data_IF_561242487834
#
_entry.id   IF_561242487834
#
_cell.length_a   1.000
_cell.length_b   1.000
_cell.length_c   1.000
_cell.angle_alpha   90.00
_cell.angle_beta   90.00
_cell.angle_gamma   90.00
#
_symmetry.space_group_name_H-M   'P 1'
#
loop_
_entity.id
_entity.type
_entity.pdbx_description
1 polymer ?
#
# COMPACT_ATOMS: atom_id res chain seq x y z
N UNK A 1 22.37 -37.76 7.89
CA UNK A 1 21.56 -36.17 8.34
C UNK A 1 20.20 -36.07 8.84
N UNK A 2 20.12 -35.58 9.75
CA UNK A 2 18.57 -35.60 10.92
C UNK A 2 17.83 -34.23 9.75
N UNK A 3 16.97 -34.98 9.32
CA UNK A 3 15.69 -34.27 8.91
C UNK A 3 14.68 -33.62 10.07
N UNK A 4 14.84 -32.17 10.29
CA UNK A 4 14.44 -31.85 11.26
C UNK A 4 12.70 -31.00 10.38
N UNK A 5 12.05 -32.20 10.93
CA UNK A 5 10.58 -32.08 10.43
C UNK A 5 10.12 -30.54 11.32
N UNK A 6 10.17 -29.62 10.74
CA UNK A 6 9.48 -28.39 11.10
C UNK A 6 7.77 -28.92 11.58
N UNK A 7 8.06 -28.46 12.89
CA UNK A 7 6.57 -28.80 13.94
C UNK A 7 5.39 -28.08 13.33
N UNK A 8 4.36 -28.59 12.74
CA UNK A 8 2.99 -27.78 12.47
C UNK A 8 2.68 -26.41 13.08
N UNK A 9 2.82 -25.12 12.61
CA UNK A 9 2.21 -24.31 13.33
C UNK A 9 1.49 -24.38 13.57
N UNK A 10 0.61 -24.47 14.63
CA UNK A 10 -0.77 -24.76 15.42
C UNK A 10 -1.51 -23.08 14.90
N UNK A 11 -2.46 -22.84 13.59
CA UNK A 11 -2.66 -21.66 13.90
C UNK A 11 -3.75 -21.39 15.09
N UNK A 12 -3.84 -20.10 16.06
CA UNK A 12 -4.60 -20.03 16.86
C UNK A 12 -5.76 -19.95 16.06
N UNK A 13 -6.88 -20.26 17.15
CA UNK A 13 -8.46 -20.12 17.14
C UNK A 13 -9.02 -18.85 16.67
N UNK A 14 -9.74 -18.86 15.49
CA UNK A 14 -9.95 -17.55 14.97
C UNK A 14 -10.71 -16.54 15.83
N UNK A 15 -11.37 -17.35 16.86
CA UNK A 15 -12.24 -16.63 18.04
C UNK A 15 -10.93 -16.27 19.29
N UNK A 16 -9.54 -16.43 19.36
CA UNK A 16 -8.78 -15.90 20.22
C UNK A 16 -7.96 -14.96 19.57
N UNK A 17 -8.08 -14.67 18.10
CA UNK A 17 -7.91 -13.22 18.72
C UNK A 17 -8.68 -11.46 19.27
N UNK A 18 -7.65 -10.70 19.82
CA UNK A 18 -8.79 -9.61 20.14
C UNK A 18 -9.58 -9.28 18.93
N UNK A 19 -10.99 -8.64 19.56
CA UNK A 19 -12.14 -9.06 18.25
C UNK A 19 -12.01 -7.36 17.57
N UNK A 20 -11.93 -6.31 18.27
CA UNK A 20 -11.49 -4.88 17.91
C UNK A 20 -9.98 -4.83 18.49
N UNK A 21 -9.16 -3.40 17.81
CA UNK A 21 -8.36 -3.11 18.04
C UNK A 21 -8.48 -2.24 18.86
N UNK A 22 -9.24 -1.24 18.28
CA UNK A 22 -9.86 -0.24 19.22
C UNK A 22 -10.47 -0.44 20.58
N UNK A 23 -11.16 -1.84 21.00
CA UNK A 23 -11.48 -1.98 22.08
C UNK A 23 -10.11 -1.98 23.43
N UNK A 24 -9.23 -2.29 22.68
CA UNK A 24 -7.43 -2.31 23.45
C UNK A 24 -6.76 -1.60 23.59
N UNK A 25 -6.77 -0.69 22.60
CA UNK A 25 -5.93 0.30 22.17
C UNK A 25 -6.13 1.77 22.23
N UNK A 26 -7.50 1.81 22.19
CA UNK A 26 -8.42 3.06 21.33
C UNK A 26 -8.56 2.91 19.98
N UNK A 27 -9.11 4.39 19.53
CA UNK A 27 -9.17 4.71 18.41
C UNK A 27 -7.71 4.81 17.43
N UNK A 28 -7.40 3.76 16.36
CA UNK A 28 -6.03 3.66 15.62
C UNK A 28 -5.69 4.81 14.91
N UNK A 29 -4.91 5.53 14.74
CA UNK A 29 -4.40 6.18 13.95
C UNK A 29 -4.35 5.78 12.46
N UNK A 30 -4.54 6.89 11.10
CA UNK A 30 -4.68 6.66 9.76
C UNK A 30 -3.17 5.57 9.61
N UNK A 31 -2.69 4.69 8.78
CA UNK A 31 -1.89 4.32 8.41
C UNK A 31 -1.10 5.66 7.28
N UNK A 32 -0.03 5.22 8.14
CA UNK A 32 0.73 6.76 7.51
C UNK A 32 1.30 6.75 5.93
N UNK A 33 0.76 8.39 5.51
CA UNK A 33 1.02 8.33 4.17
C UNK A 33 2.10 9.05 3.91
N UNK A 34 2.64 9.97 4.90
CA UNK A 34 3.73 10.91 5.02
C UNK A 34 4.87 10.44 5.98
N UNK A 35 6.11 11.24 5.97
CA UNK A 35 7.49 11.29 6.92
C UNK A 35 6.82 11.46 7.90
N UNK A 36 5.99 12.40 7.96
CA UNK A 36 5.59 13.17 9.65
C UNK A 36 4.94 12.26 10.34
N UNK A 37 3.57 12.01 9.56
CA UNK A 37 2.87 10.65 10.18
C UNK A 37 3.73 9.53 10.80
N UNK A 38 4.32 9.25 10.23
CA UNK A 38 5.79 7.71 10.60
C UNK A 38 5.96 8.31 11.78
N UNK A 39 7.05 9.81 11.44
CA UNK A 39 7.99 9.96 13.02
C UNK A 39 6.60 10.47 14.17
N UNK A 40 5.53 10.51 14.14
CA UNK A 40 4.64 10.89 15.03
C UNK A 40 4.28 9.68 15.51
N UNK A 41 4.20 8.62 14.53
CA UNK A 41 4.46 7.12 15.02
C UNK A 41 5.70 6.33 15.70
N UNK A 42 6.67 7.12 15.86
CA UNK A 42 8.10 6.37 16.22
C UNK A 42 8.50 5.68 15.00
N UNK A 43 8.75 5.67 13.87
CA UNK A 43 8.41 4.55 12.84
C UNK A 43 9.80 5.32 12.01
N UNK A 44 10.83 4.87 12.18
CA UNK A 44 12.21 5.16 11.47
C UNK A 44 11.75 4.59 9.57
N UNK A 45 10.93 3.89 9.33
CA UNK A 45 11.15 2.84 8.61
C UNK A 45 9.54 1.79 8.30
N UNK A 46 8.64 1.85 7.17
CA UNK A 46 7.74 0.62 7.08
C UNK A 46 8.19 -0.31 6.88
N UNK A 47 7.26 -1.67 6.90
CA UNK A 47 8.15 -2.91 7.08
C UNK A 47 7.45 -3.47 5.14
N UNK A 48 6.21 -2.54 4.94
CA UNK A 48 5.28 -2.98 3.95
C UNK A 48 4.80 -1.75 3.02
N UNK A 49 5.06 -0.77 2.00
CA UNK A 49 4.59 0.25 1.65
C UNK A 49 3.10 -0.30 0.09
N UNK A 50 2.06 0.00 0.46
CA UNK A 50 0.88 -0.15 0.03
C UNK A 50 0.90 0.83 -1.05
N UNK A 51 0.81 0.94 -2.11
CA UNK A 51 0.68 1.90 -3.35
C UNK A 51 -0.43 1.32 -4.22
N UNK A 52 -1.28 2.75 -4.24
CA UNK A 52 -3.25 2.16 -4.72
C UNK A 52 -3.27 3.42 -5.82
N UNK A 53 -4.37 3.31 -6.74
CA UNK A 53 -4.68 4.19 -7.72
C UNK A 53 -6.12 4.62 -6.82
N UNK A 54 -6.49 4.79 -5.74
CA UNK A 54 -7.43 5.21 -5.08
C UNK A 54 -7.14 6.33 -4.05
N UNK A 55 -7.64 7.12 -3.11
CA UNK A 55 -7.61 7.69 -2.40
C UNK A 55 -7.45 6.72 -1.02
N UNK A 56 -6.94 7.14 -0.13
CA UNK A 56 -6.96 6.09 1.35
C UNK A 56 -7.50 7.17 2.06
N UNK A 57 -9.01 5.79 2.07
CA UNK A 57 -9.70 5.89 3.14
C UNK A 57 -9.90 4.51 4.15
N UNK A 58 -9.96 4.87 5.37
CA UNK A 58 -9.72 3.88 6.74
C UNK A 58 -11.09 3.42 6.97
N UNK A 59 -11.61 2.54 5.86
CA UNK A 59 -13.61 1.90 6.12
C UNK A 59 -13.47 0.56 4.98
N UNK A 60 -14.08 -0.40 5.46
CA UNK A 60 -13.58 -1.74 5.43
C UNK A 60 -14.50 -1.62 3.97
N UNK A 61 -14.67 -0.90 3.35
CA UNK A 61 -15.30 -1.04 1.96
C UNK A 61 -14.17 -0.58 0.85
N UNK A 62 -12.99 -0.47 1.43
CA UNK A 62 -11.63 0.05 0.50
C UNK A 62 -10.40 -1.31 0.89
N UNK A 63 -10.25 -1.53 -0.06
CA UNK A 63 -9.38 -2.80 -0.19
C UNK A 63 -8.22 -2.62 0.09
N UNK A 64 -7.36 -1.11 0.00
CA UNK A 64 -6.59 -0.93 1.09
C UNK A 64 -6.01 -0.95 2.63
N UNK A 65 -7.33 -0.32 2.62
CA UNK A 65 -7.54 -0.06 4.50
C UNK A 65 -7.78 -1.67 4.81
N UNK A 66 -8.65 -2.38 4.25
CA UNK A 66 -8.82 -4.04 5.00
C UNK A 66 -7.03 -4.39 4.92
N UNK A 67 -6.97 -4.62 3.65
CA UNK A 67 -5.58 -5.69 3.65
C UNK A 67 -4.08 -4.38 4.99
N UNK A 68 -4.47 -3.48 4.69
CA UNK A 68 -3.45 -2.45 5.43
C UNK A 68 -3.40 -2.94 6.94
N UNK A 69 -4.75 -2.43 7.53
CA UNK A 69 -5.52 -3.11 8.83
C UNK A 69 -4.78 -4.65 9.33
N UNK A 70 -5.23 -5.34 8.47
CA UNK A 70 -5.30 -7.10 8.48
C UNK A 70 -3.27 -7.12 8.50
N UNK A 71 -2.73 -6.63 7.97
CA UNK A 71 -1.14 -6.86 8.23
C UNK A 71 -0.84 -5.97 9.34
N UNK A 72 -0.95 -4.81 9.75
CA UNK A 72 -0.37 -4.09 10.75
C UNK A 72 -1.31 -4.55 12.33
N UNK A 73 -2.13 -5.60 11.90
CA UNK A 73 -2.62 -6.49 13.20
C UNK A 73 -1.53 -7.88 12.88
N UNK A 74 -0.87 -7.52 12.45
CA UNK A 74 -0.03 -9.00 12.33
C UNK A 74 1.42 -8.45 12.80
N UNK A 75 1.36 -7.36 13.14
CA UNK A 75 2.25 -6.34 13.81
C UNK A 75 3.59 -5.63 12.71
N UNK A 76 3.11 -5.36 11.78
CA UNK A 76 4.22 -5.22 10.12
C UNK A 76 3.58 -3.74 10.55
N UNK A 77 4.65 -3.15 10.14
CA UNK A 77 4.63 -1.08 9.96
C UNK A 77 4.09 -1.29 8.74
N UNK A 78 2.94 -0.20 8.44
CA UNK A 78 2.36 -0.73 7.22
C UNK A 78 2.29 0.61 6.65
N UNK A 79 3.08 1.62 5.43
CA UNK A 79 2.57 2.76 5.25
C UNK A 79 1.33 2.50 3.79
N UNK A 80 1.19 3.98 3.41
CA UNK A 80 0.38 3.89 2.17
C UNK A 80 0.90 4.80 1.15
N UNK A 81 0.70 4.73 -0.19
CA UNK A 81 0.90 5.79 -0.90
C UNK A 81 -0.65 5.89 -2.01
N UNK A 82 -1.03 7.06 -1.47
CA UNK A 82 -2.32 6.84 -2.50
C UNK A 82 -1.88 7.55 -3.43
N UNK A 83 -2.48 7.40 -4.87
CA UNK A 83 -2.86 7.71 -5.49
C UNK A 83 -1.30 8.90 -6.67
N UNK A 84 -0.20 8.32 -6.05
CA UNK A 84 1.05 9.24 -6.17
C UNK A 84 1.14 9.25 -8.15
N UNK A 85 1.70 10.55 -8.03
CA UNK A 85 2.00 11.17 -9.37
C UNK A 85 2.87 10.26 -10.25
N UNK A 86 2.20 9.76 -11.68
CA UNK A 86 2.98 8.88 -12.55
C UNK A 86 3.16 9.26 -13.61
N UNK A 87 3.30 10.75 -14.08
CA UNK A 87 3.74 11.16 -15.50
C UNK A 87 5.22 11.11 -15.45
N UNK A 88 5.38 10.93 -16.78
CA UNK A 88 7.21 10.13 -17.33
C UNK A 88 7.49 12.03 -17.20
N UNK A 89 8.88 12.20 -16.19
CA UNK A 89 9.47 13.45 -16.45
C UNK A 89 9.05 14.13 -15.33
N UNK A 90 8.12 13.71 -14.52
CA UNK A 90 7.74 14.38 -13.53
C UNK A 90 8.82 14.61 -12.30
N UNK A 91 9.68 15.23 -11.96
CA UNK A 91 10.40 15.24 -10.60
C UNK A 91 9.23 14.57 -9.34
N UNK A 92 8.14 14.96 -9.04
CA UNK A 92 7.58 14.73 -8.24
C UNK A 92 7.04 13.49 -7.86
N UNK A 93 6.56 12.50 -9.45
CA UNK A 93 6.52 11.27 -9.44
C UNK A 93 7.54 10.41 -8.63
N UNK A 94 8.68 10.48 -8.62
CA UNK A 94 9.67 10.17 -8.10
C UNK A 94 9.88 10.03 -6.73
N UNK A 95 9.67 11.27 -5.75
CA UNK A 95 9.37 12.10 -4.85
C UNK A 95 8.78 11.27 -4.15
N UNK A 96 7.18 11.45 -4.91
CA UNK A 96 5.78 10.55 -4.21
C UNK A 96 6.03 9.12 -4.34
N UNK A 97 6.66 8.57 -5.01
CA UNK A 97 7.01 6.84 -4.85
C UNK A 97 7.96 6.07 -3.82
N UNK A 98 8.92 7.76 -3.22
CA UNK A 98 9.86 7.62 -2.22
C UNK A 98 9.69 8.17 -1.01
N UNK A 99 8.48 8.77 -0.76
CA UNK A 99 7.80 9.57 0.28
C UNK A 99 8.10 8.77 1.80
N UNK A 100 7.73 7.32 1.50
CA UNK A 100 7.86 6.84 2.94
C UNK A 100 9.38 6.12 2.79
N UNK A 101 10.16 6.22 1.84
CA UNK A 101 11.62 5.82 1.93
C UNK A 101 11.49 4.23 1.49
N UNK A 102 11.93 3.19 1.66
CA UNK A 102 12.48 1.64 1.47
C UNK A 102 11.71 0.66 2.32
N UNK A 103 10.82 0.13 1.69
CA UNK A 103 9.62 -0.90 2.65
C UNK A 103 11.31 -2.34 2.86
N UNK A 104 11.04 -2.41 4.34
CA UNK A 104 12.08 -3.72 4.89
C UNK A 104 11.80 -5.24 3.84
N UNK A 105 10.08 -5.19 3.82
CA UNK A 105 10.06 -6.21 3.09
C UNK A 105 9.69 -6.21 1.70
N UNK A 106 8.37 -5.35 1.62
CA UNK A 106 7.76 -5.44 0.19
C UNK A 106 7.19 -4.12 -0.36
N UNK A 107 6.70 -3.48 -1.63
CA UNK A 107 5.51 -3.01 -2.24
C UNK A 107 4.46 -3.50 -2.24
N UNK A 108 3.25 -3.41 -1.76
CA UNK A 108 2.46 -3.67 -2.40
C UNK A 108 1.64 -3.17 -2.99
N UNK A 109 1.40 -3.73 -4.75
CA UNK A 109 0.86 -2.74 -5.76
C UNK A 109 -0.66 -3.05 -5.88
N UNK A 110 -1.72 -2.09 -6.16
CA UNK A 110 -2.95 -2.50 -6.79
C UNK A 110 -3.32 -1.13 -7.73
N UNK A 111 -4.41 -1.48 -8.37
CA UNK A 111 -5.34 -0.63 -9.52
C UNK A 111 -6.13 0.43 -8.46
N UNK A 112 -6.60 -0.01 -7.37
CA UNK A 112 -7.88 0.46 -6.21
C UNK A 112 -9.00 -0.48 -6.65
N UNK A 113 -10.48 -0.08 -5.85
CA UNK A 113 -11.47 -1.03 -5.74
C UNK A 113 -11.87 -1.24 -7.13
N UNK A 114 -11.49 -0.24 -7.98
CA UNK A 114 -12.13 -0.93 -9.31
C UNK A 114 -10.95 -0.41 -10.32
N UNK A 115 -10.98 -1.51 -11.80
CA UNK A 115 -10.08 -1.31 -12.50
C UNK A 115 -9.97 -0.11 -13.45
N UNK A 116 -9.05 0.31 -13.34
CA UNK A 116 -8.34 1.65 -13.79
C UNK A 116 -9.02 1.55 -15.02
N UNK A 117 -9.02 1.20 -16.20
CA UNK A 117 -9.90 1.34 -17.57
C UNK A 117 -11.12 1.70 -17.42
N UNK A 118 -12.05 0.59 -16.60
CA UNK A 118 -13.28 0.91 -16.30
C UNK A 118 -13.36 2.16 -15.61
N UNK A 119 -12.63 2.60 -15.14
CA UNK A 119 -12.80 4.03 -13.96
C UNK A 119 -12.66 5.46 -14.54
N UNK A 120 -11.63 5.06 -16.22
CA UNK A 120 -11.63 6.04 -16.38
C UNK A 120 -11.89 6.49 -17.98
N UNK A 121 -12.74 5.38 -17.87
CA UNK A 121 -13.65 5.02 -19.63
C UNK A 121 -15.09 4.90 -19.44
N UNK A 122 -16.01 5.33 -20.54
CA UNK A 122 -17.33 4.95 -20.50
C UNK A 122 -17.12 3.90 -20.79
N UNK A 123 -18.43 2.90 -21.34
CA UNK A 123 -18.74 1.84 -22.12
C UNK A 123 -18.28 2.31 -23.89
N UNK A 124 -18.94 3.70 -24.05
CA UNK A 124 -18.36 4.21 -25.48
C UNK A 124 -17.18 4.51 -25.73
N UNK A 125 -16.06 4.47 -24.73
CA UNK A 125 -14.77 4.40 -25.26
C UNK A 125 -14.07 5.99 -24.85
N UNK A 126 -15.20 6.97 -23.82
CA UNK A 126 -15.28 8.37 -24.04
C UNK A 126 -14.22 8.30 -21.96
N UNK A 127 -13.17 9.25 -22.32
CA UNK A 127 -12.34 9.53 -20.94
C UNK A 127 -13.84 10.39 -19.93
N UNK A 128 -13.55 9.62 -19.00
CA UNK A 128 -14.49 10.07 -17.72
C UNK A 128 -14.04 11.83 -17.46
N UNK A 129 -14.61 12.56 -17.05
CA UNK A 129 -14.16 13.45 -16.22
C UNK A 129 -14.14 13.75 -15.10
N UNK A 130 -14.66 12.48 -14.10
CA UNK A 130 -15.07 12.63 -13.24
C UNK A 130 -14.15 11.06 -12.21
N UNK A 131 -13.68 10.69 -11.54
CA UNK A 131 -13.27 9.31 -10.42
C UNK A 131 -13.80 9.61 -8.73
N UNK A 132 -14.65 9.06 -8.79
CA UNK A 132 -15.62 8.69 -7.41
C UNK A 132 -14.35 8.05 -6.85
N UNK A 133 -13.39 7.62 -6.98
CA UNK A 133 -12.22 7.02 -5.83
C UNK A 133 -10.60 8.58 -5.69
N UNK A 134 -11.68 9.35 -5.83
CA UNK A 134 -10.23 10.43 -5.69
C UNK A 134 -11.01 11.83 -5.27
N UNK A 135 -9.94 12.45 -4.11
CA UNK A 135 -10.54 13.81 -3.42
C UNK A 135 -11.05 14.93 -4.64
N UNK A 136 -12.41 15.02 -4.39
CA UNK A 136 -12.85 15.66 -5.12
C UNK A 136 -13.54 15.46 -6.62
N UNK A 137 -13.49 14.48 -6.52
CA UNK A 137 -14.33 13.93 -7.87
C UNK A 137 -13.37 13.93 -8.66
N UNK A 138 -11.90 14.43 -8.80
CA UNK A 138 -11.24 14.86 -9.89
C UNK A 138 -10.86 13.62 -10.82
N UNK A 139 -11.46 13.82 -11.83
CA UNK A 139 -10.61 12.48 -13.01
C UNK A 139 -9.14 12.33 -13.26
N UNK A 140 -8.67 11.61 -13.84
CA UNK A 140 -7.19 11.59 -14.39
C UNK A 140 -5.74 11.56 -13.93
N UNK A 141 -6.17 11.43 -12.42
CA UNK A 141 -5.28 11.27 -11.25
C UNK A 141 -4.55 9.72 -11.45
N UNK A 142 -5.46 8.72 -11.88
CA UNK A 142 -4.36 7.45 -12.37
C UNK A 142 -4.36 7.39 -13.57
N UNK A 143 -3.71 6.54 -13.97
CA UNK A 143 -2.74 5.69 -15.09
C UNK A 143 -3.75 5.05 -15.72
N UNK A 144 -4.30 4.66 -16.59
CA UNK A 144 -4.80 3.23 -17.43
C UNK A 144 -4.24 1.96 -16.67
N UNK A 145 -3.14 1.85 -16.51
CA UNK A 145 -3.00 0.75 -16.01
C UNK A 145 -2.51 0.56 -14.94
N UNK A 146 -2.59 1.03 -13.79
CA UNK A 146 -2.19 1.79 -12.79
C UNK A 146 -1.44 0.72 -11.62
N UNK A 147 -1.58 -0.78 -11.59
CA UNK A 147 -0.95 -1.55 -11.53
C UNK A 147 0.73 -1.73 -12.43
N UNK A 148 0.78 -1.59 -13.61
CA UNK A 148 1.77 -1.84 -14.34
C UNK A 148 2.10 -0.51 -13.81
N UNK A 149 2.39 0.66 -13.98
CA UNK A 149 2.50 2.20 -14.09
C UNK A 149 3.68 1.82 -12.59
N UNK A 150 2.64 1.91 -11.37
CA UNK A 150 3.25 1.78 -10.51
C UNK A 150 4.48 0.32 -9.98
N UNK A 151 3.87 -0.01 -10.36
CA UNK A 151 5.04 -1.24 -9.98
C UNK A 151 6.60 -0.95 -11.10
N UNK A 152 5.99 0.30 -11.82
CA UNK A 152 7.59 0.05 -12.81
C UNK A 152 8.05 1.23 -12.07
N UNK A 153 7.69 2.22 -11.10
CA UNK A 153 7.68 3.12 -10.66
C UNK A 153 8.44 3.11 -9.18
N UNK A 154 8.09 2.15 -8.55
CA UNK A 154 8.12 1.90 -7.80
C UNK A 154 9.94 1.39 -7.41
N UNK A 155 10.63 1.79 -6.20
CA UNK A 155 12.11 2.00 -5.94
C UNK A 155 12.23 0.47 -6.33
N UNK A 156 13.00 -0.05 -6.99
CA UNK A 156 14.05 -1.57 -6.96
C UNK A 156 14.12 -1.89 -5.87
N UNK A 157 13.78 -2.75 -5.26
CA UNK A 157 14.74 -3.01 -3.86
C UNK A 157 15.59 -4.00 -4.53
N UNK A 158 17.06 -3.63 -3.94
CA UNK A 158 18.69 -4.33 -4.45
C UNK A 158 18.12 -5.59 -3.59
N UNK A 159 17.97 -6.78 -4.52
CA UNK A 159 17.90 -8.21 -3.28
C UNK A 159 19.44 -7.91 -3.18
N UNK A 160 19.59 -8.11 -1.82
CA UNK A 160 20.94 -8.55 -1.06
C UNK A 160 20.96 -9.80 -1.03
N UNK A 161 21.78 -10.44 -2.42
CA UNK A 161 22.45 -11.82 -1.84
C UNK A 161 23.68 -11.44 -1.84
N UNK A 162 23.97 -11.74 -0.59
CA UNK A 162 25.48 -11.32 -0.38
C UNK A 162 26.44 -11.81 -1.33
N UNK A 163 26.98 -10.32 -1.55
CA UNK A 163 28.83 -11.14 -2.02
C UNK A 163 28.81 -9.63 -3.04
N UNK A 164 29.46 -8.53 -2.24
CA UNK A 164 30.19 -7.82 -2.28
C UNK A 164 31.84 -8.29 -2.10
N UNK A 165 32.56 -8.59 -3.13
CA UNK A 165 33.94 -9.01 -2.73
C UNK A 165 34.14 -7.31 -2.96
N UNK A 166 35.37 -7.35 -2.25
CA UNK A 166 36.27 -6.00 -1.80
C UNK A 166 37.15 -5.76 -3.37
#
# INVERSE_FOLDING_TARGET
>A
MSSSLRQPVVAPELFSFPKYWAECYGVAPYLPMTRVEMDDLGWDSCDIILVTGDAYIDHPSFGMAVIGRMLEAQGFRVGIISQPKWQQGDAQATADFSALGKPNLFFGVTGGNMDSMINRYTADRKIRHDDAYTPNNEGGKRPDRAVLIYSQRCPKLRHIVGNDPQ
#
